data_IF_956055562566
#
_entry.id   IF_956055562566
#
_cell.length_a   1.000
_cell.length_b   1.000
_cell.length_c   1.000
_cell.angle_alpha   90.00
_cell.angle_beta   90.00
_cell.angle_gamma   90.00
#
_symmetry.space_group_name_H-M   'P 1'
#
loop_
_entity.id
_entity.type
_entity.pdbx_description
1 polymer ?
#
# COMPACT_ATOMS: atom_id res chain seq x y z
N UNK A 1 21.33 -14.00 -10.79
CA UNK A 1 19.91 -13.61 -10.69
C UNK A 1 20.20 -12.18 -10.80
N UNK A 2 19.46 -11.85 -11.83
CA UNK A 2 19.15 -10.29 -11.62
C UNK A 2 18.45 -9.41 -11.14
N UNK A 3 18.44 -8.56 -10.72
CA UNK A 3 17.56 -7.53 -9.74
C UNK A 3 16.15 -7.21 -9.19
N UNK A 4 15.69 -7.35 -10.87
CA UNK A 4 14.15 -7.70 -11.16
C UNK A 4 14.03 -9.25 -10.59
N UNK A 5 14.52 -10.65 -10.89
CA UNK A 5 14.11 -11.66 -10.39
C UNK A 5 14.06 -11.78 -8.64
N UNK A 6 15.15 -11.17 -7.94
CA UNK A 6 15.50 -10.50 -7.18
C UNK A 6 13.80 -9.92 -6.17
N UNK A 7 13.53 -8.79 -6.83
CA UNK A 7 12.66 -8.00 -6.31
C UNK A 7 11.21 -9.32 -6.52
N UNK A 8 11.12 -9.36 -7.45
CA UNK A 8 9.87 -10.37 -7.57
C UNK A 8 9.63 -11.73 -6.35
N UNK A 9 10.77 -12.13 -6.27
CA UNK A 9 10.64 -13.00 -5.21
C UNK A 9 10.82 -12.46 -3.73
N UNK A 10 11.20 -11.87 -3.42
CA UNK A 10 10.90 -10.92 -2.38
C UNK A 10 9.38 -10.29 -2.12
N UNK A 11 8.61 -10.06 -3.20
CA UNK A 11 7.21 -9.62 -2.90
C UNK A 11 6.14 -11.01 -2.97
N UNK A 12 7.04 -11.70 -3.67
CA UNK A 12 6.02 -13.00 -3.68
C UNK A 12 6.35 -14.12 -1.63
N UNK A 13 7.49 -13.80 -1.19
CA UNK A 13 8.02 -14.21 -0.12
C UNK A 13 6.90 -13.33 1.01
N UNK A 14 7.17 -11.99 0.78
CA UNK A 14 6.20 -11.19 1.96
C UNK A 14 5.02 -11.54 1.90
N UNK A 15 4.06 -11.59 0.68
CA UNK A 15 2.44 -12.13 0.64
C UNK A 15 1.73 -12.48 1.89
N UNK A 16 2.86 -13.31 2.88
CA UNK A 16 2.05 -13.81 4.05
C UNK A 16 2.59 -13.46 5.08
N UNK A 17 3.28 -12.45 4.93
CA UNK A 17 4.03 -11.80 6.56
C UNK A 17 2.96 -10.53 6.66
N UNK A 18 2.56 -10.61 7.71
CA UNK A 18 1.73 -9.40 8.21
C UNK A 18 2.40 -8.09 8.80
N UNK A 19 1.63 -7.02 8.54
CA UNK A 19 2.80 -5.74 8.86
C UNK A 19 2.46 -5.72 10.47
N UNK A 20 2.02 -6.21 11.19
CA UNK A 20 2.30 -6.19 13.09
C UNK A 20 3.54 -7.54 13.17
N UNK A 21 3.85 -8.24 12.19
CA UNK A 21 4.83 -9.17 12.25
C UNK A 21 6.40 -8.60 11.88
N UNK A 22 6.35 -7.34 11.21
CA UNK A 22 7.26 -6.07 10.74
C UNK A 22 7.69 -5.28 11.72
N UNK A 23 6.51 -4.86 12.39
CA UNK A 23 6.36 -3.74 13.65
C UNK A 23 6.64 -4.47 14.80
N UNK A 24 6.75 -5.69 14.88
CA UNK A 24 7.71 -5.98 16.16
C UNK A 24 9.08 -6.36 16.08
N UNK A 25 9.25 -5.97 15.14
CA UNK A 25 11.34 -6.00 15.13
C UNK A 25 11.68 -4.55 14.14
N UNK A 26 10.73 -3.92 13.51
CA UNK A 26 11.40 -2.69 13.02
C UNK A 26 10.34 -1.34 13.30
N UNK A 27 11.02 -0.30 13.79
CA UNK A 27 10.35 1.06 14.18
C UNK A 27 10.22 2.02 13.27
N UNK A 28 10.92 1.98 11.75
CA UNK A 28 11.36 2.61 10.82
C UNK A 28 10.18 2.07 9.92
N UNK A 29 9.55 2.33 8.91
CA UNK A 29 9.06 2.17 7.62
C UNK A 29 7.29 2.76 7.76
N UNK A 30 6.79 2.30 8.87
CA UNK A 30 5.34 1.95 9.20
C UNK A 30 4.86 3.71 8.61
N UNK A 31 3.40 3.49 7.84
CA UNK A 31 3.08 5.07 7.65
C UNK A 31 1.51 5.56 8.51
N UNK A 32 1.68 5.91 9.09
CA UNK A 32 0.42 5.89 10.54
C UNK A 32 -1.16 6.63 9.29
N UNK A 33 -1.95 6.11 9.56
CA UNK A 33 -3.38 7.01 9.38
C UNK A 33 -3.57 6.68 7.41
N UNK A 34 -3.13 5.65 7.30
CA UNK A 34 -3.29 5.11 6.08
C UNK A 34 -3.82 3.54 6.41
N UNK A 35 -5.52 3.60 5.67
CA UNK A 35 -6.28 2.52 5.92
C UNK A 35 -6.83 2.02 4.69
N UNK A 36 -6.90 0.56 4.97
CA UNK A 36 -7.49 0.14 3.31
C UNK A 36 -8.65 0.45 3.25
N UNK A 37 -9.38 0.55 2.29
CA UNK A 37 -10.92 0.17 1.94
C UNK A 37 -11.72 -0.44 2.36
N UNK A 38 -11.39 -2.14 2.03
CA UNK A 38 -11.82 -2.70 2.65
C UNK A 38 -10.86 -3.56 3.93
N UNK A 39 -11.73 -4.08 4.90
CA UNK A 39 -10.62 -4.81 5.94
C UNK A 39 -9.98 -5.57 5.59
N UNK A 40 -10.25 -6.36 4.49
CA UNK A 40 -9.52 -7.63 4.15
C UNK A 40 -8.70 -7.77 3.03
N UNK A 41 -8.88 -5.96 2.87
CA UNK A 41 -7.24 -5.53 1.36
C UNK A 41 -5.68 -5.83 2.14
N UNK A 42 -5.16 -7.19 1.09
CA UNK A 42 -3.85 -6.72 1.56
C UNK A 42 -3.25 -5.84 -0.05
N UNK A 43 -1.75 -5.35 0.34
CA UNK A 43 -1.15 -5.19 -0.65
C UNK A 43 0.30 -5.52 -0.63
N UNK A 44 1.02 -6.49 -1.75
CA UNK A 44 2.49 -6.53 -1.18
C UNK A 44 3.15 -5.77 -3.28
N UNK A 45 3.93 -5.25 -3.02
CA UNK A 45 4.34 -4.85 -4.19
C UNK A 45 5.96 -3.55 -4.24
N UNK A 46 6.02 -3.69 -5.10
CA UNK A 46 7.35 -2.79 -4.91
C UNK A 46 6.36 -1.48 -5.78
N UNK A 47 7.11 -0.41 -5.02
CA UNK A 47 6.69 1.11 -4.61
C UNK A 47 7.16 1.41 -6.38
N UNK A 48 5.84 2.63 -6.63
CA UNK A 48 6.23 3.64 -7.43
C UNK A 48 5.61 4.80 -7.04
N UNK A 49 6.20 5.95 -6.90
CA UNK A 49 5.96 7.26 -6.14
C UNK A 49 5.44 8.22 -7.19
N UNK A 50 4.62 8.90 -6.22
CA UNK A 50 3.92 10.32 -6.77
C UNK A 50 3.41 11.38 -6.05
N UNK A 51 3.76 12.27 -6.36
CA UNK A 51 3.66 13.57 -5.28
C UNK A 51 2.61 14.79 -6.70
N UNK A 52 1.44 15.35 -5.86
CA UNK A 52 0.47 15.68 -6.60
C UNK A 52 0.76 17.52 -5.81
N UNK A 53 1.10 18.92 -6.60
CA UNK A 53 1.39 19.69 -5.72
C UNK A 53 0.62 20.90 -6.26
N UNK A 54 -0.53 20.23 -7.06
CA UNK A 54 -2.18 21.46 -7.55
C UNK A 54 -2.81 21.00 -7.34
N UNK A 55 -3.98 21.21 -7.32
CA UNK A 55 -5.55 21.13 -7.52
C UNK A 55 -6.00 20.14 -8.88
N UNK A 56 -5.19 20.37 -9.99
CA UNK A 56 -5.57 20.00 -10.99
C UNK A 56 -4.15 18.56 -11.36
N UNK A 57 -4.81 17.06 -11.11
CA UNK A 57 -4.49 16.03 -10.98
C UNK A 57 -4.40 15.20 -12.80
N UNK A 58 -4.45 16.02 -13.56
CA UNK A 58 -4.74 15.42 -14.97
C UNK A 58 -2.92 14.76 -15.31
N UNK A 59 -2.22 15.38 -14.51
CA UNK A 59 -0.71 14.48 -14.75
C UNK A 59 -0.74 13.02 -14.75
N UNK A 60 -1.63 12.66 -13.86
CA UNK A 60 -2.15 11.23 -13.09
C UNK A 60 -2.26 10.14 -14.37
N UNK A 61 -2.53 10.64 -15.20
CA UNK A 61 -3.02 9.65 -16.10
C UNK A 61 -1.81 9.01 -17.00
N UNK A 62 -0.36 10.04 -17.26
CA UNK A 62 0.25 9.46 -17.87
C UNK A 62 1.31 9.42 -17.23
N UNK A 63 0.98 9.20 -15.54
CA UNK A 63 1.51 8.13 -14.47
C UNK A 63 1.59 6.64 -14.30
N UNK A 64 0.02 6.59 -14.76
CA UNK A 64 -0.82 5.45 -14.85
C UNK A 64 -0.17 4.74 -15.76
N UNK A 65 -0.23 5.27 -17.14
CA UNK A 65 0.03 4.24 -18.34
C UNK A 65 1.63 4.30 -18.49
N UNK A 66 2.45 4.92 -17.48
CA UNK A 66 3.73 4.24 -17.22
C UNK A 66 4.03 3.24 -16.10
N UNK A 67 3.59 3.06 -15.56
CA UNK A 67 3.03 2.10 -14.25
C UNK A 67 3.88 0.58 -14.71
N UNK A 68 4.18 -0.11 -14.34
CA UNK A 68 4.69 -1.84 -14.78
C UNK A 68 3.38 -2.08 -13.72
N UNK A 69 3.06 -3.62 -14.41
CA UNK A 69 2.42 -4.46 -13.59
C UNK A 69 2.37 -5.03 -11.88
N UNK A 70 1.91 -5.51 -11.21
CA UNK A 70 2.36 -5.81 -9.94
C UNK A 70 3.37 -4.17 -9.32
N UNK A 71 3.32 -3.49 -10.00
CA UNK A 71 4.04 -2.02 -8.58
C UNK A 71 2.82 -2.01 -7.75
N UNK A 72 3.06 -1.16 -6.84
CA UNK A 72 2.02 -0.24 -5.88
C UNK A 72 2.26 1.30 -6.17
N UNK A 73 1.14 1.87 -6.67
CA UNK A 73 1.11 3.15 -6.50
C UNK A 73 1.20 3.90 -5.60
N UNK A 74 2.15 4.41 -5.06
CA UNK A 74 1.83 5.26 -3.60
C UNK A 74 1.86 7.18 -4.46
N UNK A 75 0.44 7.75 -3.63
CA UNK A 75 0.80 9.29 -4.22
C UNK A 75 0.52 9.72 -3.00
N UNK A 76 2.01 10.84 -2.97
CA UNK A 76 1.48 12.15 -1.87
C UNK A 76 0.42 12.86 -2.11
N UNK A 77 -0.94 13.13 -1.97
CA UNK A 77 -1.23 14.27 -2.47
C UNK A 77 -2.48 14.55 -1.31
N UNK A 78 -0.79 15.18 -0.33
CA UNK A 78 -1.33 15.87 1.00
C UNK A 78 -1.25 17.31 0.92
N UNK A 79 -0.92 17.68 -0.36
CA UNK A 79 -1.35 19.23 -0.79
C UNK A 79 -2.07 19.99 -0.95
N UNK A 80 -3.82 19.02 -1.00
CA UNK A 80 -4.95 19.27 -0.97
C UNK A 80 -5.53 18.02 -0.16
N UNK A 81 -5.93 18.17 1.33
CA UNK A 81 -6.40 16.75 2.03
C UNK A 81 -7.62 16.85 1.79
N UNK A 82 -8.42 17.62 1.36
CA UNK A 82 -10.12 17.89 0.97
C UNK A 82 -10.45 17.50 -0.36
N UNK A 83 -9.46 17.06 -1.31
CA UNK A 83 -10.08 16.41 -2.31
C UNK A 83 -9.37 15.50 -3.19
N UNK A 84 -9.98 14.76 -3.68
CA UNK A 84 -9.55 13.50 -4.12
C UNK A 84 -9.02 13.00 -5.43
N UNK A 85 -7.91 12.84 -4.89
CA UNK A 85 -7.47 12.66 -6.52
C UNK A 85 -7.28 11.41 -7.03
N UNK A 86 -8.10 10.38 -6.61
CA UNK A 86 -8.65 8.97 -7.12
C UNK A 86 -9.70 8.41 -6.98
N UNK A 87 -10.33 7.85 -7.87
CA UNK A 87 -11.74 7.41 -7.73
C UNK A 87 -11.72 6.18 -8.71
N UNK A 88 -13.42 6.39 -9.46
CA UNK A 88 -13.25 4.50 -10.04
C UNK A 88 -12.62 4.78 -11.27
N UNK A 89 -12.63 5.99 -11.80
CA UNK A 89 -12.04 5.90 -13.43
C UNK A 89 -10.88 5.21 -13.39
N UNK A 90 -10.24 6.26 -12.22
CA UNK A 90 -8.60 5.43 -11.95
C UNK A 90 -8.12 4.64 -11.71
N UNK A 91 -9.18 3.94 -11.18
CA UNK A 91 -8.98 2.73 -10.66
C UNK A 91 -9.07 1.78 -12.20
N UNK A 92 -9.76 1.46 -12.35
CA UNK A 92 -10.65 1.24 -13.74
C UNK A 92 -9.15 0.81 -14.58
N UNK A 93 -8.37 2.17 -14.52
CA UNK A 93 -7.19 2.11 -15.59
C UNK A 93 -5.90 1.27 -14.86
N UNK A 94 -5.95 1.71 -13.37
CA UNK A 94 -4.89 0.83 -12.67
C UNK A 94 -5.14 -0.85 -12.74
N UNK A 95 -6.11 -1.24 -12.73
CA UNK A 95 -6.37 -2.99 -12.75
C UNK A 95 -6.18 -3.19 -14.22
N UNK A 96 -6.27 -1.98 -15.14
CA UNK A 96 -5.83 -2.52 -16.47
C UNK A 96 -4.09 -2.73 -17.23
N UNK A 97 -3.52 -1.66 -16.04
CA UNK A 97 -2.09 -1.49 -16.01
C UNK A 97 -1.89 -2.75 -15.00
N UNK A 98 -2.51 -3.45 -14.04
CA UNK A 98 -2.27 -4.85 -13.50
C UNK A 98 -1.18 -4.14 -12.03
N UNK A 99 -1.36 -3.35 -11.75
CA UNK A 99 -1.46 -2.87 -10.57
C UNK A 99 -1.75 -3.38 -9.33
N UNK A 100 -0.50 -3.93 -8.07
CA UNK A 100 -0.88 -4.67 -7.10
C UNK A 100 -1.76 -3.89 -6.09
N UNK A 101 -1.90 -2.97 -6.39
CA UNK A 101 -2.59 -1.89 -5.44
C UNK A 101 -2.42 -0.16 -5.99
N UNK A 102 -2.77 0.52 -4.73
CA UNK A 102 -2.63 2.05 -4.52
C UNK A 102 -3.29 2.65 -3.04
N UNK A 103 -1.93 3.64 -2.95
CA UNK A 103 -1.72 3.97 -1.64
C UNK A 103 -2.11 5.13 -1.77
N UNK A 104 -3.19 6.02 -1.36
CA UNK A 104 -3.35 7.72 -1.52
C UNK A 104 -2.60 8.87 0.22
N UNK A 105 -2.19 8.97 -0.01
CA UNK A 105 -1.84 9.79 1.33
C UNK A 105 -2.56 11.61 0.70
N UNK A 106 -3.79 11.32 1.20
CA UNK A 106 -4.78 11.90 0.95
C UNK A 106 -6.33 11.61 0.62
N UNK A 107 -7.45 11.64 0.22
CA UNK A 107 -8.88 11.88 0.02
C UNK A 107 -8.73 10.66 -1.23
N UNK A 108 -9.34 9.72 -1.64
CA UNK A 108 -10.13 8.75 -2.67
C UNK A 108 -11.98 9.34 -2.27
N UNK A 109 -12.40 8.83 -3.95
CA UNK A 109 -13.64 9.06 -3.84
C UNK A 109 -14.47 8.07 -4.31
N UNK A 110 -15.90 8.20 -4.91
CA UNK A 110 -16.46 6.75 -5.30
C UNK A 110 -16.22 5.34 -4.53
N UNK A 111 -16.52 5.59 -3.44
CA UNK A 111 -16.43 4.30 -2.37
C UNK A 111 -17.05 3.29 -2.75
N UNK A 112 -18.18 3.36 -3.27
CA UNK A 112 -19.37 2.16 -3.47
C UNK A 112 -18.77 1.56 -5.01
N UNK A 113 -18.05 2.22 -5.66
CA UNK A 113 -17.54 1.67 -6.62
C UNK A 113 -16.43 0.94 -6.79
N UNK A 114 -15.71 1.73 -6.13
CA UNK A 114 -13.70 1.21 -5.36
C UNK A 114 -13.98 -0.29 -5.10
N UNK A 115 -15.18 -0.56 -3.69
CA UNK A 115 -15.04 -1.70 -3.16
C UNK A 115 -15.43 -3.02 -4.23
N UNK A 116 -16.56 -2.64 -5.43
CA UNK A 116 -16.78 -3.72 -6.33
C UNK A 116 -15.41 -3.77 -7.34
N UNK A 117 -14.73 -3.17 -7.63
CA UNK A 117 -13.39 -3.37 -8.47
C UNK A 117 -12.36 -4.47 -7.54
N UNK A 118 -12.42 -4.46 -6.58
CA UNK A 118 -11.42 -5.38 -5.54
C UNK A 118 -10.47 -4.90 -6.46
N UNK A 119 -9.59 -4.21 -6.47
CA UNK A 119 -8.24 -3.52 -6.54
C UNK A 119 -7.93 -3.10 -4.72
N UNK A 120 -6.67 -3.74 -4.30
CA UNK A 120 -6.46 -3.03 -2.81
C UNK A 120 -6.33 -1.17 -2.90
N UNK A 121 -6.92 -0.66 -1.93
CA UNK A 121 -7.09 0.83 -1.95
C UNK A 121 -6.65 1.38 -0.51
N UNK A 122 -5.61 2.08 -0.57
CA UNK A 122 -5.15 2.54 1.32
C UNK A 122 -4.99 3.79 1.30
N UNK A 123 -5.61 4.88 1.98
CA UNK A 123 -5.87 5.75 2.04
C UNK A 123 -6.46 6.54 3.12
N UNK A 124 -6.14 7.86 3.55
CA UNK A 124 -6.21 8.56 4.37
C UNK A 124 -7.58 8.75 4.72
N UNK A 125 -8.27 9.26 4.09
CA UNK A 125 -10.07 9.71 3.92
C UNK A 125 -10.10 9.37 2.45
N UNK A 126 -12.07 9.55 2.92
CA UNK A 126 -13.18 9.81 2.03
C UNK A 126 -13.70 11.22 1.25
N UNK A 127 -13.56 11.92 0.50
CA UNK A 127 -14.10 12.97 -0.36
C UNK A 127 -15.18 13.00 -0.87
N UNK A 128 -16.27 14.16 -0.89
CA UNK A 128 -17.20 14.12 -1.80
C UNK A 128 -16.70 15.42 -3.13
N UNK A 129 -14.85 16.18 -2.61
CA UNK A 129 -14.65 17.17 -3.32
C UNK A 129 -13.63 16.18 -4.62
N UNK A 130 -13.63 16.29 -5.42
CA UNK A 130 -12.74 16.22 -6.57
C UNK A 130 -11.62 17.14 -7.02
N UNK A 131 -10.31 16.59 -7.41
CA UNK A 131 -9.03 17.92 -7.87
C UNK A 131 -10.48 18.04 -9.64
N UNK A 132 -9.72 19.24 -9.73
CA UNK A 132 -10.49 19.59 -11.03
C UNK A 132 -9.26 20.02 -12.00
N UNK A 133 -9.79 20.14 -13.36
CA UNK A 133 -8.34 20.70 -14.21
C UNK A 133 -8.83 22.14 -14.39
N UNK A 134 -8.04 22.64 -13.90
CA UNK A 134 -7.76 24.13 -12.86
C UNK A 134 -6.94 24.55 -12.89
N UNK A 135 -5.94 25.31 -13.83
CA UNK A 135 -4.43 25.78 -13.37
C UNK A 135 -3.21 24.49 -14.20
N UNK A 136 -2.24 24.96 -13.88
CA UNK A 136 -1.06 24.17 -14.25
C UNK A 136 -1.09 22.54 -13.21
N UNK A 137 -0.79 21.59 -14.05
CA UNK A 137 -0.63 20.12 -13.37
C UNK A 137 0.55 20.19 -12.98
N UNK A 138 0.50 19.74 -11.32
CA UNK A 138 2.24 19.75 -11.03
C UNK A 138 1.88 18.14 -10.62
N UNK A 139 2.52 17.51 -11.43
CA UNK A 139 3.03 16.13 -10.70
C UNK A 139 4.37 15.49 -10.65
N UNK A 140 4.77 15.43 -10.08
CA UNK A 140 6.19 14.87 -10.23
C UNK A 140 6.24 12.84 -9.62
N UNK A 141 6.41 12.69 -10.93
CA UNK A 141 6.90 10.76 -10.52
C UNK A 141 7.99 10.89 -10.35
N UNK A 142 8.21 9.47 -9.37
CA UNK A 142 9.15 9.06 -8.31
C UNK A 142 10.12 10.22 -7.62
N UNK A 143 9.13 10.86 -7.10
CA UNK A 143 8.94 12.03 -5.84
C UNK A 143 9.39 10.90 -4.52
N UNK A 144 10.65 11.36 -3.97
CA UNK A 144 10.94 10.98 -2.59
C UNK A 144 10.08 11.52 -1.51
N UNK A 145 9.00 10.87 -0.75
CA UNK A 145 7.85 11.06 0.01
C UNK A 145 8.59 11.26 1.48
N UNK A 146 8.46 12.77 1.74
CA UNK A 146 8.97 12.22 3.91
C UNK A 146 7.47 12.45 4.43
N UNK A 147 7.65 11.18 5.01
CA UNK A 147 6.44 10.92 6.33
C UNK A 147 7.52 10.74 7.47
N UNK A 148 7.27 11.55 8.45
CA UNK A 148 7.28 11.45 10.00
C UNK A 148 9.22 10.71 9.63
N UNK A 149 9.64 9.75 10.34
CA UNK A 149 11.18 9.47 10.31
C UNK A 149 11.48 8.42 8.78
N UNK A 150 10.66 8.18 8.06
CA UNK A 150 10.23 7.41 7.06
C UNK A 150 10.17 8.11 5.72
N UNK A 151 11.40 7.38 4.39
CA UNK A 151 11.19 8.31 3.43
C UNK A 151 10.89 7.34 2.28
N UNK A 152 9.92 6.97 1.32
CA UNK A 152 9.47 6.70 0.47
C UNK A 152 9.78 6.88 -0.51
N UNK A 153 10.40 5.58 -1.10
CA UNK A 153 10.84 6.16 -2.52
C UNK A 153 10.38 4.69 -3.83
N UNK A 154 10.47 5.16 -4.94
CA UNK A 154 10.07 4.21 -6.34
C UNK A 154 11.08 2.83 -5.70
N UNK A 155 10.78 1.82 -5.77
CA UNK A 155 12.09 0.64 -5.74
C UNK A 155 11.74 0.33 -4.24
N UNK A 156 11.61 0.80 -3.78
CA UNK A 156 10.70 0.65 -2.22
C UNK A 156 9.85 -0.74 -1.74
N UNK A 157 9.90 -1.76 -1.15
CA UNK A 157 9.36 -3.24 -1.07
C UNK A 157 7.93 -2.16 -0.09
N UNK A 158 6.40 -2.18 -0.33
CA UNK A 158 5.09 -1.89 0.35
C UNK A 158 4.60 -2.97 1.01
N UNK A 159 4.20 -3.56 2.13
CA UNK A 159 3.35 -4.44 2.48
C UNK A 159 2.25 -3.71 3.60
N UNK A 160 0.93 -4.18 3.48
CA UNK A 160 0.10 -3.64 4.07
C UNK A 160 -1.34 -4.46 3.99
N UNK A 161 -1.51 -4.21 5.22
CA UNK A 161 -3.08 -5.08 5.77
C UNK A 161 -3.75 -4.09 6.22
N UNK A 162 -5.09 -5.10 6.88
CA UNK A 162 -6.03 -4.26 8.16
C UNK A 162 -5.27 -3.03 8.89
N UNK A 163 -4.03 -3.06 9.11
CA UNK A 163 -3.04 -2.66 11.11
C UNK A 163 -2.73 -1.05 9.37
N UNK A 164 -2.66 -1.34 8.37
CA UNK A 164 -2.20 -0.31 7.64
C UNK A 164 -1.10 -0.79 6.62
N UNK A 165 0.07 0.44 6.82
CA UNK A 165 1.18 -0.31 5.43
C UNK A 165 2.39 -0.07 6.01
N UNK A 166 3.51 -0.45 5.87
CA UNK A 166 4.81 -0.23 6.20
C UNK A 166 5.79 -0.46 5.10
N UNK A 167 6.41 0.25 4.74
CA UNK A 167 7.66 0.70 3.41
C UNK A 167 8.96 -0.21 3.97
N UNK A 168 9.50 -0.93 3.26
CA UNK A 168 10.62 -1.76 3.73
C UNK A 168 11.74 -1.27 2.60
N UNK A 169 13.14 -1.19 2.61
CA UNK A 169 14.32 -1.14 2.09
C UNK A 169 14.60 -2.34 1.32
N UNK A 170 14.94 -2.61 -0.02
CA UNK A 170 14.96 -4.21 -0.64
C UNK A 170 15.73 -4.95 0.04
N UNK A 171 17.30 -4.31 0.40
CA UNK A 171 17.89 -4.73 0.93
C UNK A 171 17.89 -4.94 2.84
N UNK A 172 16.76 -4.07 3.51
CA UNK A 172 16.41 -4.55 4.38
C UNK A 172 15.32 -5.64 4.75
N UNK A 173 14.62 -5.48 3.84
CA UNK A 173 13.61 -6.54 3.21
C UNK A 173 14.28 -8.20 3.33
N UNK A 174 15.43 -8.15 2.07
CA UNK A 174 16.25 -9.24 2.48
C UNK A 174 16.76 -9.81 3.89
N UNK A 175 17.32 -8.93 4.28
CA UNK A 175 18.09 -9.16 5.43
C UNK A 175 17.35 -9.56 6.57
N UNK A 176 16.33 -9.22 6.57
CA UNK A 176 15.38 -9.36 7.93
C UNK A 176 14.08 -10.49 7.64
N UNK A 177 14.17 -10.80 6.20
CA UNK A 177 12.88 -12.32 5.43
C UNK A 177 12.70 -13.29 6.38
N UNK A 178 14.03 -13.64 6.73
CA UNK A 178 14.02 -15.56 7.31
C UNK A 178 13.12 -15.36 8.90
N UNK A 179 13.74 -13.86 9.71
CA UNK A 179 13.18 -13.79 10.76
C UNK A 179 11.72 -13.66 10.91
N UNK A 180 11.12 -12.33 9.83
CA UNK A 180 9.97 -12.37 9.83
C UNK A 180 8.96 -13.39 9.55
N UNK A 181 9.33 -14.73 8.50
CA UNK A 181 8.99 -15.70 8.38
C UNK A 181 8.93 -16.89 9.04
N UNK A 182 9.70 -16.56 10.51
CA UNK A 182 10.12 -17.50 11.78
C UNK A 182 8.96 -16.92 12.21
N UNK A 183 8.83 -15.88 12.99
CA UNK A 183 7.69 -15.18 13.77
C UNK A 183 6.31 -15.41 13.36
N UNK A 184 6.27 -15.08 12.01
CA UNK A 184 4.63 -15.49 11.44
C UNK A 184 4.36 -17.13 11.84
N UNK A 185 5.39 -18.22 11.46
CA UNK A 185 5.02 -19.11 11.46
C UNK A 185 5.32 -19.87 13.00
N UNK A 186 5.79 -18.89 13.80
CA UNK A 186 5.81 -19.47 15.43
C UNK A 186 4.59 -18.67 16.13
N UNK A 187 3.73 -17.70 15.52
CA UNK A 187 2.71 -16.99 16.21
C UNK A 187 1.48 -17.87 15.50
N UNK A 188 1.58 -18.34 14.14
CA UNK A 188 0.29 -19.03 13.65
C UNK A 188 0.36 -20.57 14.71
N UNK A 189 1.70 -21.46 15.07
CA UNK A 189 1.65 -22.48 15.57
C UNK A 189 0.86 -22.16 16.97
N UNK A 190 1.55 -21.21 17.56
CA UNK A 190 0.98 -20.79 18.75
C UNK A 190 -0.04 -21.02 19.35
N UNK A 191 -1.17 -20.01 18.25
CA UNK A 191 -2.75 -19.62 17.95
C UNK A 191 -3.32 -21.14 17.96
N UNK A 192 -2.52 -22.00 17.35
CA UNK A 192 -3.17 -23.18 16.68
C UNK A 192 -3.30 -24.22 18.43
N UNK A 193 -2.09 -23.93 18.23
CA UNK A 193 -2.17 -24.85 19.79
C UNK A 193 -2.25 -25.09 20.43
N UNK A 194 -2.67 -23.07 20.46
CA UNK A 194 -3.45 -23.07 22.29
C UNK A 194 -4.98 -23.63 21.41
N UNK A 195 -6.15 -23.21 20.53
CA UNK A 195 -7.46 -23.83 19.97
C UNK A 195 -7.51 -25.02 19.99
N UNK A 196 -5.75 -25.67 19.65
CA UNK A 196 -6.16 -27.15 19.67
C UNK A 196 -7.24 -28.19 21.01
N UNK A 197 -6.01 -27.09 22.28
CA UNK A 197 -6.33 -26.91 23.69
C UNK A 197 -7.84 -26.66 24.50
N UNK A 198 -7.91 -25.50 23.91
CA UNK A 198 -9.12 -24.87 24.27
C UNK A 198 -10.07 -23.64 23.04
N UNK A 199 -11.23 -25.32 22.75
CA UNK A 199 -11.79 -24.75 22.32
C UNK A 199 -12.19 -23.58 21.89
N UNK A 200 -12.38 -22.45 20.34
CA UNK A 200 -13.27 -21.26 20.17
C UNK A 200 -13.81 -20.90 20.34
N UNK A 201 -15.03 -22.17 20.63
CA UNK A 201 -16.53 -22.25 20.86
C UNK A 201 -16.69 -22.13 22.15
N UNK A 202 -15.90 -22.04 23.32
CA UNK A 202 -16.09 -22.31 24.57
C UNK A 202 -16.33 -20.39 25.19
N UNK A 203 -15.28 -19.60 24.21
CA UNK A 203 -15.03 -18.15 24.74
C UNK A 203 -16.09 -17.47 24.12
N UNK A 204 -16.48 -18.07 22.80
CA UNK A 204 -17.40 -16.99 22.38
C UNK A 204 -19.02 -17.67 22.11
N UNK A 205 -19.78 -17.23 22.40
CA UNK A 205 -21.35 -17.40 22.05
C UNK A 205 -21.64 -17.89 20.74
#
# INVERSE_FOLDING_TARGET
MNQIDTSKALVTAYKEIATSTIGHVLDQGYIPQVFPLRPEDKVVGIVRTVRIESINASGLRQVLMSCQPNEVLVIDARYDLQRACWGEQRSVAAIHCGLAGVVVLGAITDRQALLKLKLPIFAHTTSCLTTRNEGESLVEIDAKIHINHTIVQTGDLIVGDADGIFIIKMDVAQQYLKEFQMLEQNEQNKKNEFFLKNKIDDYYF
#
